data_IF_687160583514
#
_entry.id   IF_687160583514
#
_cell.length_a   1.000
_cell.length_b   1.000
_cell.length_c   1.000
_cell.angle_alpha   90.00
_cell.angle_beta   90.00
_cell.angle_gamma   90.00
#
_symmetry.space_group_name_H-M   'P 1'
#
loop_
_entity.id
_entity.type
_entity.pdbx_description
1 polymer ?
#
# COMPACT_ATOMS: atom_id res chain seq x y z
N UNK A 1 10.11 1.56 -5.40
CA UNK A 1 8.61 0.75 -5.18
C UNK A 1 8.07 -0.34 -5.69
N UNK A 2 7.60 -0.88 -5.67
CA UNK A 2 7.20 -2.67 -6.02
C UNK A 2 5.88 -2.04 -6.37
N UNK A 3 5.65 -2.20 -7.51
CA UNK A 3 4.49 -1.90 -7.92
C UNK A 3 3.28 -3.40 -8.98
N UNK A 4 2.25 -3.69 -8.24
CA UNK A 4 1.60 -4.41 -9.72
C UNK A 4 0.15 -3.29 -9.12
N UNK A 5 0.25 -2.31 -10.09
CA UNK A 5 -0.82 -1.61 -10.14
C UNK A 5 -2.17 -1.94 -11.22
N UNK A 6 -3.54 -2.02 -10.51
CA UNK A 6 -4.79 -1.73 -11.48
C UNK A 6 -5.22 -0.89 -12.60
N UNK A 7 -6.12 -1.17 -12.96
CA UNK A 7 -6.99 0.30 -13.37
C UNK A 7 -6.91 1.33 -11.93
N UNK A 8 -7.42 0.58 -10.78
CA UNK A 8 -7.65 2.12 -10.07
C UNK A 8 -6.21 2.73 -9.74
N UNK A 9 -5.02 2.12 -9.77
CA UNK A 9 -4.08 2.81 -9.28
C UNK A 9 -3.43 3.68 -10.66
N UNK A 10 -3.71 3.96 -11.73
CA UNK A 10 -2.92 4.04 -12.73
C UNK A 10 -2.98 5.95 -13.02
N UNK A 11 -3.84 6.35 -11.87
CA UNK A 11 -3.03 8.10 -11.69
C UNK A 11 -2.17 8.11 -10.83
N UNK A 12 -2.07 7.18 -9.74
CA UNK A 12 -0.62 6.82 -8.74
C UNK A 12 0.60 6.51 -9.34
N UNK A 13 0.38 5.58 -10.29
CA UNK A 13 1.12 5.28 -11.04
C UNK A 13 1.91 6.19 -11.97
N UNK A 14 0.85 7.04 -12.95
CA UNK A 14 1.29 8.31 -13.42
C UNK A 14 1.87 9.11 -12.57
N UNK A 15 1.35 9.70 -11.48
CA UNK A 15 1.93 10.86 -10.61
C UNK A 15 4.03 10.17 -10.31
N UNK A 16 4.32 8.86 -10.60
CA UNK A 16 5.45 8.68 -10.18
C UNK A 16 6.27 9.07 -11.22
N UNK A 17 6.30 8.87 -12.61
CA UNK A 17 6.74 9.72 -13.93
C UNK A 17 7.16 11.11 -13.80
N UNK A 18 6.51 11.97 -12.68
CA UNK A 18 7.07 13.22 -12.35
C UNK A 18 8.57 13.36 -11.33
N UNK A 19 8.42 11.91 -10.42
CA UNK A 19 9.45 12.06 -9.44
C UNK A 19 10.52 10.77 -10.22
N UNK A 20 11.47 11.64 -10.73
CA UNK A 20 13.06 10.67 -11.11
C UNK A 20 13.09 10.13 -10.02
N UNK A 21 13.80 10.03 -9.11
CA UNK A 21 14.11 9.78 -7.68
C UNK A 21 13.63 8.84 -6.86
N UNK A 22 12.39 8.38 -7.41
CA UNK A 22 11.71 7.40 -6.94
C UNK A 22 11.46 6.56 -8.33
N UNK A 23 12.04 4.79 -8.12
CA UNK A 23 11.64 4.14 -9.37
C UNK A 23 10.77 3.26 -9.15
N UNK A 24 10.00 3.07 -10.01
CA UNK A 24 9.10 2.32 -9.71
C UNK A 24 9.76 0.67 -10.49
N UNK A 25 9.45 -0.56 -9.49
CA UNK A 25 9.67 -2.01 -10.24
C UNK A 25 8.44 -2.52 -10.45
N UNK A 26 8.05 -2.77 -11.57
CA UNK A 26 6.81 -3.27 -12.07
C UNK A 26 7.22 -4.86 -11.59
N UNK A 27 6.44 -5.25 -10.68
CA UNK A 27 5.78 -6.87 -10.66
C UNK A 27 4.95 -7.58 -10.78
N UNK A 28 5.22 -8.42 -11.70
CA UNK A 28 4.38 -10.11 -12.33
C UNK A 28 3.26 -10.04 -11.34
N UNK A 29 3.21 -10.14 -10.05
CA UNK A 29 2.23 -10.25 -8.80
C UNK A 29 2.39 -9.66 -7.78
N UNK A 30 1.02 -10.17 -7.06
CA UNK A 30 1.08 -8.78 -5.39
C UNK A 30 1.97 -9.52 -5.08
N UNK A 31 2.26 -10.99 -4.60
CA UNK A 31 3.19 -11.55 -3.82
C UNK A 31 4.52 -11.85 -3.95
N UNK A 32 4.97 -11.46 -5.52
CA UNK A 32 6.48 -10.80 -5.97
C UNK A 32 6.76 -9.53 -5.38
N UNK A 33 5.74 -8.70 -5.50
CA UNK A 33 6.18 -7.32 -5.17
C UNK A 33 5.93 -7.26 -3.41
N UNK A 34 5.08 -7.75 -2.64
CA UNK A 34 5.36 -7.64 -1.35
C UNK A 34 6.53 -8.97 -0.68
N UNK A 35 7.00 -9.61 -1.79
CA UNK A 35 8.13 -10.24 -1.38
C UNK A 35 9.69 -9.56 -1.79
N UNK A 36 9.22 -9.00 -2.75
CA UNK A 36 10.36 -8.16 -3.16
C UNK A 36 10.66 -6.94 -2.11
N UNK A 37 9.75 -6.43 -2.00
CA UNK A 37 9.58 -5.08 -0.70
C UNK A 37 9.93 -5.70 0.71
N UNK A 38 9.79 -6.94 1.36
CA UNK A 38 10.22 -7.39 2.48
C UNK A 38 11.88 -7.54 2.63
N UNK A 39 12.17 -8.08 1.44
CA UNK A 39 13.74 -8.71 0.86
C UNK A 39 14.15 -7.30 0.76
N UNK A 40 13.96 -6.17 0.24
CA UNK A 40 14.71 -4.83 0.04
C UNK A 40 14.77 -4.57 1.52
N UNK A 41 13.57 -3.98 2.00
CA UNK A 41 13.25 -3.76 3.67
C UNK A 41 14.70 -4.16 4.50
N UNK A 42 14.68 -5.71 4.43
CA UNK A 42 15.40 -5.92 5.31
C UNK A 42 16.97 -5.97 4.97
N UNK A 43 17.32 -5.90 3.62
CA UNK A 43 18.67 -5.87 2.73
C UNK A 43 19.51 -4.59 3.16
N UNK A 44 18.24 -3.38 3.18
CA UNK A 44 18.76 -1.63 2.98
C UNK A 44 18.76 -1.19 4.29
N UNK A 45 17.89 -1.87 5.43
CA UNK A 45 17.19 -1.13 6.35
C UNK A 45 16.61 0.32 6.08
N UNK A 46 15.94 0.32 4.95
CA UNK A 46 15.32 1.43 4.81
C UNK A 46 13.54 0.65 4.59
N UNK A 47 12.60 1.51 4.99
CA UNK A 47 11.20 1.10 4.47
C UNK A 47 11.22 1.03 2.60
N UNK A 48 10.33 -0.13 2.62
CA UNK A 48 10.38 -0.61 1.38
C UNK A 48 8.13 -0.14 1.19
N UNK A 49 8.22 0.47 -0.11
CA UNK A 49 7.12 0.86 -0.70
C UNK A 49 6.86 -0.51 -1.53
N UNK A 50 4.95 -0.89 -1.54
CA UNK A 50 4.29 -1.64 -2.28
C UNK A 50 3.30 -0.35 -3.20
N UNK A 51 2.71 -0.94 -4.93
CA UNK A 51 1.26 -0.03 -4.95
C UNK A 51 0.73 -1.81 -5.51
N UNK A 52 -0.44 -1.81 -4.88
CA UNK A 52 -1.10 -3.24 -5.29
C UNK A 52 -3.32 -2.25 -5.37
N UNK A 53 -3.26 -3.57 -6.08
CA UNK A 53 -4.33 -3.39 -6.38
C UNK A 53 -5.54 -3.80 -5.61
N UNK A 54 -6.59 -2.94 -5.02
CA UNK A 54 -7.56 -3.06 -4.34
C UNK A 54 -7.83 -3.81 -3.36
N UNK A 55 -8.72 -4.66 -2.70
CA UNK A 55 -8.10 -5.55 -1.43
C UNK A 55 -7.98 -7.37 -1.73
N UNK A 56 -8.39 -7.57 -2.99
CA UNK A 56 -8.06 -8.55 -3.43
C UNK A 56 -6.27 -8.48 -4.04
N UNK A 57 -5.61 -7.67 -4.41
CA UNK A 57 -4.44 -7.72 -4.92
C UNK A 57 -3.56 -8.04 -3.26
N UNK A 58 -4.50 -6.85 -2.12
CA UNK A 58 -3.74 -6.70 -1.18
C UNK A 58 -3.69 -8.30 -0.52
N UNK A 59 -4.91 -8.76 -1.06
CA UNK A 59 -5.03 -10.17 -0.42
C UNK A 59 -3.86 -11.45 -0.91
N UNK A 60 -3.85 -11.13 -2.17
CA UNK A 60 -2.87 -11.78 -2.69
C UNK A 60 -1.11 -11.66 -2.45
N UNK A 61 -1.12 -10.61 -1.59
CA UNK A 61 0.26 -10.12 -1.03
C UNK A 61 0.51 -10.54 0.36
N UNK A 62 -0.76 -10.89 0.98
CA UNK A 62 -0.56 -10.98 2.62
C UNK A 62 -0.15 -12.18 3.22
N UNK A 63 -0.12 -13.18 2.72
CA UNK A 63 1.06 -14.27 3.23
C UNK A 63 2.84 -13.55 3.49
N UNK A 64 3.22 -12.87 2.57
CA UNK A 64 4.27 -12.34 2.76
C UNK A 64 4.39 -10.88 3.71
N UNK A 65 3.52 -10.04 3.79
CA UNK A 65 3.11 -9.26 4.70
C UNK A 65 3.34 -9.33 6.29
N UNK A 66 2.53 -10.92 5.84
CA UNK A 66 2.50 -11.61 7.49
C UNK A 66 4.04 -11.94 7.69
N UNK A 67 4.48 -12.48 7.06
CA UNK A 67 6.08 -12.67 7.94
C UNK A 67 7.24 -11.72 7.35
N UNK A 68 6.56 -10.17 7.00
CA UNK A 68 7.41 -9.30 7.41
C UNK A 68 6.86 -8.56 8.82
N UNK A 69 5.55 -8.82 9.03
CA UNK A 69 5.14 -8.65 10.52
C UNK A 69 5.77 -8.97 11.34
N UNK A 70 6.22 -10.22 10.98
CA UNK A 70 6.62 -11.92 12.40
C UNK A 70 8.21 -11.10 12.03
N UNK A 71 8.57 -10.38 11.47
CA UNK A 71 10.28 -10.09 11.56
C UNK A 71 10.22 -8.72 11.63
N UNK A 72 9.18 -7.93 12.01
CA UNK A 72 9.13 -6.52 12.37
C UNK A 72 9.95 -5.62 10.77
N UNK A 73 9.54 -6.19 9.90
CA UNK A 73 10.14 -5.55 8.73
C UNK A 73 9.35 -4.06 7.98
N UNK A 74 10.12 -2.74 7.92
CA UNK A 74 9.08 -2.16 7.82
C UNK A 74 8.71 -1.93 5.77
N UNK A 75 7.37 -1.67 5.79
CA UNK A 75 6.63 -1.72 4.74
C UNK A 75 5.21 -0.66 4.69
N UNK A 76 5.43 0.16 3.80
CA UNK A 76 4.51 0.70 3.01
C UNK A 76 3.23 0.33 2.47
N UNK A 77 2.05 0.02 2.34
CA UNK A 77 1.59 -0.27 0.94
C UNK A 77 0.52 1.02 0.97
N UNK A 78 0.52 1.21 -0.50
CA UNK A 78 -0.28 2.04 -1.20
C UNK A 78 -1.31 1.06 -1.94
N UNK A 79 -2.67 1.10 -1.38
CA UNK A 79 -3.65 -0.25 -1.88
C UNK A 79 -4.78 0.94 -2.49
N UNK A 80 -5.25 0.96 -3.76
CA UNK A 80 -6.22 1.43 -4.40
C UNK A 80 -7.35 1.01 -3.95
N UNK A 81 -8.59 1.80 -3.75
CA UNK A 81 -10.19 1.73 -3.75
C UNK A 81 -11.00 1.69 -5.13
N UNK A 82 -11.89 1.06 -4.84
CA UNK A 82 -12.59 1.80 -5.94
C UNK A 82 -13.25 3.69 -5.48
N UNK A 83 -13.98 4.34 -6.55
CA UNK A 83 -14.48 5.41 -6.29
C UNK A 83 -15.17 5.52 -5.59
N UNK A 84 -15.27 6.80 -3.82
CA UNK A 84 -16.04 6.75 -2.81
C UNK A 84 -17.44 6.99 -2.74
N UNK A 85 -17.89 7.49 -3.86
CA UNK A 85 -19.36 7.52 -4.46
C UNK A 85 -20.06 6.23 -5.13
N UNK A 86 -19.15 5.04 -5.58
CA UNK A 86 -19.79 3.69 -6.08
C UNK A 86 -19.15 2.82 -4.62
N UNK A 87 -18.53 3.13 -4.18
CA UNK A 87 -18.12 1.78 -2.70
C UNK A 87 -19.69 0.93 -2.74
N UNK A 88 -20.72 1.95 -2.39
CA UNK A 88 -21.80 1.43 -2.04
C UNK A 88 -22.72 0.84 -3.06
N UNK A 89 -22.01 0.25 -4.03
CA UNK A 89 -22.63 -0.54 -5.40
C UNK A 89 -22.27 -1.92 -5.27
N UNK A 90 -21.18 -1.97 -4.27
CA UNK A 90 -20.55 -3.82 -4.10
C UNK A 90 -20.26 -4.22 -5.11
N UNK A 91 -19.48 -3.72 -6.03
CA UNK A 91 -19.19 -4.43 -7.08
C UNK A 91 -18.21 -5.21 -7.18
N UNK A 92 -18.07 -5.89 -8.37
CA UNK A 92 -17.16 -7.71 -8.14
C UNK A 92 -15.65 -7.33 -7.60
N UNK A 93 -15.13 -5.95 -7.48
CA UNK A 93 -13.91 -6.45 -6.92
C UNK A 93 -13.88 -6.08 -5.79
N UNK A 94 -15.34 -5.04 -4.96
CA UNK A 94 -15.45 -4.58 -3.35
C UNK A 94 -14.96 -5.75 -2.36
N UNK A 95 -14.08 -5.09 -1.47
CA UNK A 95 -13.96 -5.72 -0.12
C UNK A 95 -13.66 -5.12 0.82
N UNK A 96 -13.30 -5.26 2.21
CA UNK A 96 -13.34 -4.60 3.28
C UNK A 96 -12.05 -4.73 3.42
N UNK A 97 -10.75 -3.92 3.01
CA UNK A 97 -9.73 -3.74 2.62
C UNK A 97 -9.01 -3.20 3.95
N UNK A 98 -9.45 -2.55 4.87
CA UNK A 98 -9.15 -1.96 6.28
C UNK A 98 -9.29 -3.28 7.36
N UNK A 99 -10.54 -4.40 6.99
CA UNK A 99 -10.25 -5.34 8.13
C UNK A 99 -9.06 -5.96 7.46
N UNK A 100 -8.81 -6.22 6.11
CA UNK A 100 -7.89 -7.81 5.63
C UNK A 100 -6.42 -6.51 6.13
N UNK A 101 -5.89 -5.93 5.83
CA UNK A 101 -5.09 -4.88 5.99
C UNK A 101 -4.45 -4.66 8.08
N UNK A 102 -5.34 -4.84 8.64
CA UNK A 102 -5.26 -4.77 10.02
C UNK A 102 -5.03 -6.24 10.35
N UNK A 103 -4.95 -7.26 9.76
CA UNK A 103 -4.38 -8.83 9.91
C UNK A 103 -2.92 -8.23 10.30
N UNK A 104 -2.48 -7.38 9.41
CA UNK A 104 -0.66 -7.63 9.23
C UNK A 104 0.04 -6.14 9.61
N UNK A 105 -1.01 -5.42 9.25
CA UNK A 105 -0.61 -3.43 9.75
C UNK A 105 -0.45 -2.97 11.02
N UNK A 106 0.20 -2.39 11.62
CA UNK A 106 0.30 -1.64 12.74
C UNK A 106 -0.30 -0.17 12.28
N UNK A 107 -0.29 0.47 11.43
CA UNK A 107 -1.39 1.39 11.07
C UNK A 107 -2.27 1.04 9.84
N UNK A 108 -3.47 1.36 9.85
CA UNK A 108 -4.46 1.07 8.64
C UNK A 108 -5.19 2.41 8.72
N UNK A 109 -5.02 3.45 7.09
CA UNK A 109 -5.66 4.31 7.05
C UNK A 109 -6.59 4.49 5.34
N UNK A 110 -7.78 4.79 5.68
CA UNK A 110 -8.70 5.09 3.91
C UNK A 110 -8.65 6.37 3.86
N UNK A 111 -8.34 6.99 2.89
CA UNK A 111 -8.29 8.14 2.26
C UNK A 111 -9.67 8.49 2.42
N UNK A 112 -10.37 9.65 3.12
CA UNK A 112 -11.28 10.71 2.24
C UNK A 112 -11.51 11.88 1.93
N UNK A 113 -9.82 12.70 1.92
CA UNK A 113 -9.58 13.93 1.31
C UNK A 113 -8.83 13.86 0.26
N UNK A 114 -8.60 14.30 -0.84
CA UNK A 114 -7.38 14.07 -1.71
C UNK A 114 -6.40 15.17 -1.55
N UNK A 115 -6.71 16.03 -0.43
CA UNK A 115 -5.56 17.51 -0.09
C UNK A 115 -4.73 16.95 1.36
N UNK A 116 -5.45 15.33 1.87
CA UNK A 116 -4.66 14.72 2.98
C UNK A 116 -3.44 13.66 2.72
N UNK A 117 -3.54 13.08 1.17
CA UNK A 117 -2.33 12.28 0.76
C UNK A 117 -1.08 12.78 1.26
N UNK A 118 -0.76 13.49 0.83
CA UNK A 118 0.90 13.79 1.06
C UNK A 118 1.13 13.44 2.72
N UNK A 119 0.32 14.18 3.67
CA UNK A 119 0.31 13.71 5.28
C UNK A 119 0.02 12.51 5.52
N UNK A 120 -0.85 11.68 4.93
CA UNK A 120 -1.41 10.55 5.45
C UNK A 120 -0.03 9.43 4.91
N UNK A 121 1.26 9.84 3.50
CA UNK A 121 1.98 8.93 3.58
C UNK A 121 3.13 9.51 4.16
N UNK A 122 3.36 10.91 5.01
CA UNK A 122 4.30 11.07 5.91
C UNK A 122 3.67 10.15 7.28
N UNK A 123 2.74 10.19 7.60
CA UNK A 123 1.93 9.55 8.91
C UNK A 123 2.50 8.11 8.64
N UNK A 124 2.42 7.19 7.11
CA UNK A 124 2.92 5.88 7.35
C UNK A 124 3.81 5.70 7.36
N UNK A 125 4.64 6.46 6.77
CA UNK A 125 6.14 6.42 6.62
C UNK A 125 7.12 6.68 7.82
N UNK A 126 6.25 7.41 8.85
CA UNK A 126 6.70 7.45 10.38
C UNK A 126 6.44 6.74 10.94
N UNK A 127 5.09 5.80 11.22
CA UNK A 127 5.01 4.66 11.62
C UNK A 127 5.95 3.29 11.00
N UNK A 128 6.36 3.54 10.03
CA UNK A 128 7.12 2.21 9.67
C UNK A 128 8.90 2.18 10.36
N UNK A 129 9.10 3.50 10.42
CA UNK A 129 10.58 4.06 10.95
C UNK A 129 10.11 3.95 13.18
N UNK A 130 9.12 3.91 13.44
CA UNK A 130 9.02 3.99 14.87
C UNK A 130 9.01 2.40 15.17
N UNK A 131 10.65 2.19 16.21
CA UNK A 131 10.68 0.62 16.84
C UNK A 131 9.46 0.84 18.19
N UNK A 132 9.60 -0.61 18.59
CA UNK A 132 8.68 -1.36 19.22
C UNK A 132 7.34 -1.36 19.03
N UNK A 133 6.99 -1.23 17.81
CA UNK A 133 5.26 -1.59 17.13
C UNK A 133 5.58 -3.01 17.03
N UNK A 134 3.95 -3.19 17.32
CA UNK A 134 4.06 -4.76 17.22
C UNK A 134 3.72 -4.90 15.91
N UNK A 135 3.57 -4.22 14.78
CA UNK A 135 3.58 -4.08 13.19
C UNK A 135 4.38 -2.59 12.63
N UNK A 136 5.40 -3.13 11.82
CA UNK A 136 6.40 -1.97 11.35
C UNK A 136 5.44 -1.69 9.72
N UNK A 137 4.21 -2.16 9.33
CA UNK A 137 3.97 -2.15 8.36
C UNK A 137 2.88 -0.95 8.31
N UNK A 138 2.57 -0.40 7.54
CA UNK A 138 1.81 0.75 7.21
C UNK A 138 1.17 0.51 5.73
N UNK A 139 -0.38 0.89 5.99
CA UNK A 139 -1.51 0.49 4.80
C UNK A 139 -2.36 1.82 4.70
N UNK A 140 -1.93 2.58 3.49
CA UNK A 140 -2.91 3.67 3.19
C UNK A 140 -3.94 3.42 2.01
N UNK A 141 -5.42 3.01 2.17
CA UNK A 141 -6.27 2.53 1.35
C UNK A 141 -6.47 4.16 0.86
N UNK A 142 -6.20 4.39 -1.07
CA UNK A 142 -6.52 5.68 -1.65
C UNK A 142 -7.50 5.15 -2.73
N UNK A 143 -9.20 5.54 -1.96
CA UNK A 143 -10.04 5.99 -3.42
C UNK A 143 -9.37 6.41 -4.84
N UNK A 144 -9.67 5.81 -5.96
CA UNK A 144 -9.59 6.31 -7.22
C UNK A 144 -9.74 7.46 -7.27
N UNK A 145 -10.68 7.85 -7.12
CA UNK A 145 -11.46 9.57 -7.16
C UNK A 145 -10.33 10.55 -5.98
N UNK A 146 -9.94 9.89 -5.06
CA UNK A 146 -9.09 11.33 -4.34
C UNK A 146 -7.55 10.65 -4.54
N UNK A 147 -7.43 10.06 -6.11
CA UNK A 147 -6.04 9.93 -6.63
C UNK A 147 -5.67 11.05 -7.73
N UNK A 148 -6.82 11.85 -7.94
CA UNK A 148 -6.80 12.91 -9.44
C UNK A 148 -5.90 14.51 -9.01
N UNK A 149 -5.43 15.03 -7.92
CA UNK A 149 -4.99 16.30 -7.68
C UNK A 149 -3.61 16.02 -7.38
#
# INVERSE_FOLDING_TARGET
IFANPGTTEMCLVAALDKFPAMRPVLCLHETVATGAADGYARMTGFPAGTILHLGVGLANGIANLHNARRAGVPVVNLVGEMATWHISADALLHMDIEALAGTVSGWVRTLSIPAELSRDIGNAMGHTQSQGQASRIATLIIPHDCQRE
#
